data_IF_475730343790
#
_entry.id   IF_475730343790
#
_cell.length_a   1.000
_cell.length_b   1.000
_cell.length_c   1.000
_cell.angle_alpha   90.00
_cell.angle_beta   90.00
_cell.angle_gamma   90.00
#
_symmetry.space_group_name_H-M   'P 1'
#
loop_
_entity.id
_entity.type
_entity.pdbx_description
1 polymer ?
#
# COMPACT_ATOMS: atom_id res chain seq x y z
N UNK A 1 -18.03 -29.67 -20.53
CA UNK A 1 -18.41 -30.77 -19.65
C UNK A 1 -20.04 -29.82 -18.85
N UNK A 2 -21.07 -30.63 -18.77
CA UNK A 2 -22.13 -30.22 -17.81
C UNK A 2 -21.90 -29.82 -17.08
N UNK A 3 -23.04 -28.55 -16.33
CA UNK A 3 -23.10 -28.66 -14.75
C UNK A 3 -23.91 -29.63 -14.31
N UNK A 4 -23.92 -30.33 -13.54
CA UNK A 4 -24.72 -31.25 -13.01
C UNK A 4 -25.22 -30.53 -11.66
N UNK A 5 -26.12 -30.14 -12.25
CA UNK A 5 -26.98 -29.72 -11.13
C UNK A 5 -26.99 -30.52 -10.18
N UNK A 6 -26.42 -30.74 -8.58
CA UNK A 6 -26.28 -31.45 -7.64
C UNK A 6 -28.09 -31.59 -7.52
N UNK A 7 -28.56 -32.70 -7.18
CA UNK A 7 -30.10 -33.12 -6.34
C UNK A 7 -30.03 -32.03 -5.31
N UNK A 8 -30.94 -31.25 -5.03
CA UNK A 8 -31.48 -30.67 -3.85
C UNK A 8 -32.17 -31.85 -3.07
N UNK A 9 -31.05 -32.87 -2.47
CA UNK A 9 -31.79 -33.55 -1.25
C UNK A 9 -32.71 -32.51 -0.43
N UNK A 10 -34.31 -32.75 -0.46
CA UNK A 10 -34.73 -32.37 0.81
C UNK A 10 -34.91 -33.19 2.10
N UNK A 11 -33.63 -33.05 2.95
CA UNK A 11 -33.08 -33.48 3.94
C UNK A 11 -34.30 -33.46 4.92
N UNK A 12 -35.72 -33.80 5.06
CA UNK A 12 -36.83 -33.64 5.60
C UNK A 12 -36.35 -34.72 6.89
N UNK A 13 -36.50 -33.68 8.43
CA UNK A 13 -36.09 -35.07 9.83
C UNK A 13 -36.79 -34.22 10.90
N UNK A 14 -37.45 -34.54 11.63
CA UNK A 14 -38.08 -34.07 13.21
C UNK A 14 -36.53 -33.88 13.81
N UNK A 15 -36.37 -32.43 13.74
CA UNK A 15 -35.35 -31.94 14.35
C UNK A 15 -35.28 -31.89 16.35
N UNK A 16 -34.51 -32.67 16.83
CA UNK A 16 -34.26 -32.74 17.88
C UNK A 16 -33.45 -32.32 18.58
N UNK A 17 -32.49 -31.91 19.85
CA UNK A 17 -31.27 -31.39 20.39
C UNK A 17 -30.18 -32.97 20.24
N UNK A 18 -31.42 -33.76 20.52
CA UNK A 18 -30.46 -35.08 20.62
C UNK A 18 -29.88 -35.85 19.36
N UNK A 19 -30.62 -35.49 18.51
CA UNK A 19 -30.08 -35.72 16.98
C UNK A 19 -29.65 -34.76 16.20
N UNK A 20 -29.37 -33.78 16.98
CA UNK A 20 -28.30 -32.49 16.42
C UNK A 20 -27.37 -32.74 16.86
N UNK A 21 -27.29 -33.18 17.61
CA UNK A 21 -25.80 -33.22 18.56
C UNK A 21 -24.84 -34.26 18.30
N UNK A 22 -26.04 -35.60 17.64
CA UNK A 22 -24.69 -36.71 17.57
C UNK A 22 -24.76 -37.20 15.82
N UNK A 23 -25.69 -36.07 15.04
CA UNK A 23 -25.48 -35.81 13.73
C UNK A 23 -23.97 -35.93 13.24
N UNK A 24 -23.44 -36.13 12.07
CA UNK A 24 -22.43 -36.08 11.94
C UNK A 24 -22.64 -35.75 9.84
N UNK A 25 -21.80 -34.73 9.74
CA UNK A 25 -21.70 -33.97 8.80
C UNK A 25 -21.51 -35.13 7.31
N UNK A 26 -22.26 -35.53 6.39
CA UNK A 26 -21.51 -36.15 5.02
C UNK A 26 -21.43 -35.36 4.14
N UNK A 27 -21.59 -34.00 3.85
CA UNK A 27 -21.49 -33.02 2.82
C UNK A 27 -20.48 -31.79 3.59
N UNK A 28 -19.90 -31.16 2.61
CA UNK A 28 -19.39 -30.06 3.26
C UNK A 28 -20.27 -28.67 3.83
N UNK A 29 -21.69 -28.87 3.46
CA UNK A 29 -22.89 -28.30 4.16
C UNK A 29 -24.28 -28.72 4.00
N UNK A 30 -24.75 -29.26 5.03
CA UNK A 30 -26.29 -29.86 4.37
C UNK A 30 -27.00 -28.65 5.28
N UNK A 31 -28.64 -28.71 4.55
CA UNK A 31 -29.51 -28.25 5.00
C UNK A 31 -30.18 -29.00 5.29
N UNK A 32 -31.04 -29.38 6.40
CA UNK A 32 -32.08 -30.35 7.12
C UNK A 32 -33.73 -29.30 7.50
N UNK A 33 -34.59 -29.63 7.07
CA UNK A 33 -35.58 -29.03 6.96
C UNK A 33 -36.39 -29.65 8.45
N UNK A 34 -37.02 -29.29 9.39
CA UNK A 34 -37.82 -29.36 10.45
C UNK A 34 -39.01 -30.16 10.06
N UNK A 35 -39.60 -31.09 10.31
CA UNK A 35 -41.20 -31.68 9.76
C UNK A 35 -42.05 -31.12 10.82
N UNK A 36 -42.02 -30.29 11.86
CA UNK A 36 -42.82 -29.82 12.59
C UNK A 36 -42.64 -28.82 12.41
N UNK A 37 -42.12 -27.67 11.82
CA UNK A 37 -42.15 -26.41 11.22
C UNK A 37 -41.44 -26.44 10.16
N UNK A 38 -42.58 -26.46 9.15
CA UNK A 38 -41.73 -26.76 7.56
C UNK A 38 -40.68 -25.67 6.51
N UNK A 39 -40.86 -24.18 7.39
CA UNK A 39 -40.21 -23.28 7.17
C UNK A 39 -38.66 -23.04 8.14
N UNK A 40 -38.57 -23.85 9.14
CA UNK A 40 -37.34 -23.98 9.62
C UNK A 40 -36.10 -25.15 9.32
N UNK A 41 -35.00 -24.48 8.76
CA UNK A 41 -33.89 -24.89 8.43
C UNK A 41 -32.68 -25.00 9.56
N UNK A 42 -32.39 -25.94 9.71
CA UNK A 42 -30.92 -26.37 10.15
C UNK A 42 -29.76 -26.74 9.34
N UNK A 43 -28.96 -25.57 9.23
CA UNK A 43 -27.37 -25.65 8.29
C UNK A 43 -26.22 -26.41 9.02
N UNK A 44 -26.17 -27.31 8.75
CA UNK A 44 -24.91 -27.81 9.25
C UNK A 44 -23.77 -27.16 8.67
N UNK A 45 -22.22 -27.24 9.09
CA UNK A 45 -21.05 -26.97 7.84
C UNK A 45 -20.33 -27.49 8.11
N UNK A 46 -19.31 -27.80 7.51
CA UNK A 46 -17.91 -28.53 8.06
C UNK A 46 -17.27 -27.75 9.40
N UNK A 47 -17.25 -26.75 9.19
CA UNK A 47 -16.38 -25.79 10.54
C UNK A 47 -17.01 -26.38 11.82
N UNK A 48 -18.14 -27.22 12.04
CA UNK A 48 -18.90 -27.49 13.05
C UNK A 48 -20.11 -27.17 13.19
N UNK A 49 -20.04 -26.04 12.42
CA UNK A 49 -21.36 -24.65 13.24
C UNK A 49 -22.59 -24.87 13.05
N UNK A 50 -23.44 -25.18 13.45
CA UNK A 50 -24.51 -25.63 13.33
C UNK A 50 -25.88 -23.98 13.97
N UNK A 51 -26.64 -23.94 12.60
CA UNK A 51 -27.60 -23.06 12.70
C UNK A 51 -28.40 -23.04 12.27
N UNK A 52 -29.78 -22.68 13.06
CA UNK A 52 -30.85 -22.46 12.79
C UNK A 52 -31.30 -21.64 11.54
N UNK A 53 -32.24 -21.59 10.67
CA UNK A 53 -32.51 -20.32 9.53
C UNK A 53 -33.90 -20.81 9.86
N UNK A 54 -35.05 -19.62 9.39
CA UNK A 54 -36.47 -19.56 8.63
C UNK A 54 -36.46 -19.04 6.97
N UNK A 55 -37.25 -20.13 6.41
CA UNK A 55 -37.33 -19.91 4.97
C UNK A 55 -38.55 -18.85 4.92
N UNK A 56 -38.21 -18.25 4.04
CA UNK A 56 -39.92 -17.10 3.96
C UNK A 56 -39.66 -16.38 2.43
N UNK A 57 -40.92 -16.09 1.78
CA UNK A 57 -41.13 -15.49 0.77
C UNK A 57 -40.96 -14.51 0.59
N UNK A 58 -40.27 -13.87 0.18
CA UNK A 58 -40.23 -12.08 -0.12
C UNK A 58 -39.82 -11.81 -1.71
N UNK A 59 -41.03 -10.78 -2.62
CA UNK A 59 -40.79 -10.67 -4.10
C UNK A 59 -40.73 -11.48 -4.49
N UNK A 60 -41.26 -12.48 -4.63
CA UNK A 60 -41.40 -13.29 -5.08
C UNK A 60 -40.01 -14.90 -4.82
N UNK A 61 -39.40 -14.26 -4.41
CA UNK A 61 -38.11 -15.17 -4.13
C UNK A 61 -37.91 -15.68 -3.00
N UNK A 62 -38.02 -16.60 -2.53
CA UNK A 62 -37.63 -17.69 -1.37
C UNK A 62 -36.03 -17.65 -1.21
N UNK A 63 -36.09 -17.15 0.16
CA UNK A 63 -35.15 -16.28 1.55
C UNK A 63 -35.06 -17.02 2.11
N UNK A 64 -33.77 -16.96 2.98
CA UNK A 64 -33.74 -17.79 4.29
C UNK A 64 -33.26 -16.79 5.16
N UNK A 65 -33.68 -16.50 6.54
CA UNK A 65 -32.57 -15.44 7.54
C UNK A 65 -32.56 -16.69 8.37
N UNK A 66 -31.59 -15.53 9.30
CA UNK A 66 -30.73 -16.72 10.71
C UNK A 66 -31.35 -16.27 11.67
N UNK A 67 -32.01 -17.21 12.37
CA UNK A 67 -32.47 -17.40 13.93
C UNK A 67 -31.48 -17.33 14.47
N UNK A 68 -30.48 -18.28 15.00
CA UNK A 68 -29.41 -18.96 16.09
C UNK A 68 -28.60 -19.54 15.12
N UNK A 69 -27.68 -19.84 16.46
CA UNK A 69 -26.69 -20.79 16.34
C UNK A 69 -27.61 -21.54 17.52
N UNK A 70 -27.32 -23.11 16.86
CA UNK A 70 -27.79 -23.65 17.99
C UNK A 70 -26.87 -23.96 19.14
N UNK A 71 -27.63 -24.02 20.21
CA UNK A 71 -27.26 -24.04 21.68
C UNK A 71 -27.74 -24.95 22.82
N UNK A 72 -27.00 -26.25 23.12
CA UNK A 72 -28.14 -27.03 23.59
C UNK A 72 -29.05 -26.58 25.02
N UNK A 73 -28.04 -25.16 25.87
CA UNK A 73 -28.86 -24.61 26.63
C UNK A 73 -29.20 -23.45 26.67
N UNK A 74 -28.43 -22.58 25.59
CA UNK A 74 -29.34 -21.39 24.90
C UNK A 74 -30.07 -21.25 24.37
N UNK A 75 -30.15 -21.84 22.71
CA UNK A 75 -30.93 -21.79 22.01
C UNK A 75 -31.25 -23.55 21.14
N UNK A 76 -32.04 -23.83 21.68
CA UNK A 76 -32.15 -25.60 21.46
C UNK A 76 -33.10 -25.73 20.33
N UNK A 77 -33.98 -26.89 20.25
CA UNK A 77 -34.95 -26.82 18.59
C UNK A 77 -35.93 -25.76 19.18
N UNK A 78 -36.36 -26.27 20.44
CA UNK A 78 -37.94 -25.37 20.69
C UNK A 78 -37.53 -23.47 20.73
N UNK A 79 -36.66 -23.62 21.11
CA UNK A 79 -36.47 -22.14 20.90
C UNK A 79 -36.26 -21.75 19.42
N UNK A 80 -35.66 -22.61 18.87
CA UNK A 80 -35.68 -21.67 17.10
C UNK A 80 -36.83 -22.11 16.18
N UNK A 81 -37.70 -22.92 17.02
CA UNK A 81 -39.29 -23.33 17.15
C UNK A 81 -39.95 -21.78 16.88
N UNK A 82 -40.11 -21.27 18.07
CA UNK A 82 -40.93 -20.23 18.65
C UNK A 82 -40.23 -19.10 18.13
N UNK A 83 -38.77 -18.74 17.30
CA UNK A 83 -38.22 -17.98 17.04
C UNK A 83 -38.82 -17.56 15.60
N UNK A 84 -38.80 -19.02 14.54
CA UNK A 84 -39.49 -19.12 13.40
C UNK A 84 -41.39 -18.65 13.34
N UNK A 85 -41.86 -19.03 14.61
CA UNK A 85 -43.09 -18.58 14.71
C UNK A 85 -43.37 -17.17 14.65
N UNK A 86 -42.26 -16.45 15.41
CA UNK A 86 -42.68 -14.82 15.87
C UNK A 86 -41.73 -14.27 14.49
N UNK A 87 -41.15 -14.98 13.37
CA UNK A 87 -40.63 -14.30 12.24
C UNK A 87 -41.54 -13.67 11.63
N UNK A 88 -41.57 -12.33 11.14
CA UNK A 88 -42.78 -11.70 10.41
C UNK A 88 -41.30 -11.45 9.15
N UNK A 89 -42.27 -11.52 8.30
CA UNK A 89 -41.59 -11.35 7.10
C UNK A 89 -41.03 -9.92 6.05
N UNK A 90 -42.18 -9.00 6.76
CA UNK A 90 -42.73 -7.88 6.46
C UNK A 90 -41.35 -7.02 7.44
N UNK A 91 -41.18 -7.20 8.31
CA UNK A 91 -40.30 -6.94 9.35
C UNK A 91 -38.46 -6.34 8.38
N UNK A 92 -38.54 -7.62 7.88
CA UNK A 92 -37.47 -8.24 6.79
C UNK A 92 -37.18 -7.60 5.30
N UNK A 93 -38.31 -6.79 5.02
CA UNK A 93 -38.19 -6.19 4.19
C UNK A 93 -37.82 -4.74 4.19
N UNK A 94 -37.00 -4.48 3.32
CA UNK A 94 -36.17 -3.10 3.42
C UNK A 94 -36.62 -1.96 3.31
N UNK A 95 -37.34 -1.02 3.95
CA UNK A 95 -38.06 -0.16 4.10
C UNK A 95 -37.59 0.88 3.22
N UNK A 96 -38.84 0.96 2.21
CA UNK A 96 -38.31 2.08 0.90
C UNK A 96 -38.43 3.64 1.57
N UNK A 97 -37.99 4.44 0.79
CA UNK A 97 -38.51 5.85 0.98
C UNK A 97 -39.95 6.11 0.37
N UNK A 98 -40.59 6.83 2.08
CA UNK A 98 -41.49 7.46 2.05
C UNK A 98 -42.13 6.21 3.11
N UNK A 99 -41.41 4.92 3.74
CA UNK A 99 -41.96 4.14 4.93
C UNK A 99 -42.41 5.42 6.04
N UNK A 100 -43.60 4.83 6.90
CA UNK A 100 -43.72 5.40 8.00
C UNK A 100 -43.04 5.39 8.93
N UNK A 101 -42.21 6.37 9.50
CA UNK A 101 -41.60 6.33 10.67
C UNK A 101 -40.41 5.64 10.63
N UNK A 102 -39.55 5.82 8.97
CA UNK A 102 -38.01 5.79 8.31
C UNK A 102 -38.09 7.31 7.93
N UNK A 103 -36.71 7.86 8.30
CA UNK A 103 -36.08 8.96 7.67
C UNK A 103 -35.98 8.71 6.01
N UNK A 104 -35.72 9.37 5.22
CA UNK A 104 -35.16 9.51 3.85
C UNK A 104 -33.58 8.73 3.80
N UNK A 105 -32.53 9.53 5.15
CA UNK A 105 -31.55 9.05 4.85
C UNK A 105 -31.22 7.65 5.42
N UNK A 106 -32.18 7.15 6.13
CA UNK A 106 -32.24 5.47 6.64
C UNK A 106 -32.54 4.61 5.33
N UNK A 107 -34.11 5.17 5.05
CA UNK A 107 -34.18 4.41 3.92
C UNK A 107 -33.24 4.42 2.53
N UNK A 108 -32.25 5.20 2.47
CA UNK A 108 -30.86 5.45 1.50
C UNK A 108 -30.00 4.30 1.43
N UNK A 109 -29.63 4.50 2.86
CA UNK A 109 -28.65 3.36 3.42
C UNK A 109 -29.42 1.94 3.73
N UNK A 110 -30.86 1.59 3.52
CA UNK A 110 -31.52 0.00 3.34
C UNK A 110 -31.14 -0.25 1.75
N UNK A 111 -31.26 0.73 0.94
CA UNK A 111 -31.21 0.30 -0.39
C UNK A 111 -30.05 0.57 -1.14
N UNK A 112 -29.18 1.36 -0.69
CA UNK A 112 -27.55 2.18 -1.32
C UNK A 112 -26.93 0.49 -1.59
N UNK A 113 -26.16 1.04 -3.06
CA UNK A 113 -25.42 -0.24 -3.76
C UNK A 113 -24.18 0.44 -3.21
N UNK A 114 -23.08 -0.88 -3.27
CA UNK A 114 -21.81 -0.71 -2.67
C UNK A 114 -21.31 0.76 -3.45
N UNK A 115 -21.69 0.88 -4.70
CA UNK A 115 -21.29 1.89 -5.88
C UNK A 115 -21.25 3.28 -4.93
N UNK A 116 -22.75 3.34 -4.31
CA UNK A 116 -23.34 4.48 -3.69
C UNK A 116 -22.59 4.63 -2.35
N UNK A 117 -22.54 4.08 -1.67
CA UNK A 117 -21.94 4.20 -0.32
C UNK A 117 -20.42 4.62 -1.00
N UNK A 118 -19.69 3.87 -1.77
CA UNK A 118 -18.20 4.08 -2.34
C UNK A 118 -18.50 5.75 -2.44
N UNK A 119 -18.95 6.15 -3.51
CA UNK A 119 -18.69 7.64 -3.63
C UNK A 119 -19.20 8.59 -2.46
N UNK A 120 -20.02 8.10 -1.29
CA UNK A 120 -20.23 8.61 -0.33
C UNK A 120 -19.13 8.65 0.23
N UNK A 121 -17.96 7.78 0.62
CA UNK A 121 -17.37 7.68 1.04
C UNK A 121 -15.86 8.65 0.30
N UNK A 122 -15.57 8.40 -0.70
CA UNK A 122 -14.95 9.18 -1.64
C UNK A 122 -15.04 11.01 -1.20
N UNK A 123 -16.43 11.21 -1.67
CA UNK A 123 -16.44 13.15 -1.42
C UNK A 123 -16.45 13.59 0.57
N UNK A 124 -16.48 12.26 1.23
CA UNK A 124 -16.81 12.78 3.21
C UNK A 124 -14.94 12.64 3.48
N UNK A 125 -14.83 11.41 3.01
CA UNK A 125 -13.54 10.90 3.87
C UNK A 125 -12.04 10.75 2.88
N UNK A 126 -11.91 10.69 2.02
CA UNK A 126 -11.21 10.48 0.85
C UNK A 126 -10.64 11.50 0.23
N UNK A 127 -11.39 12.69 -0.14
CA UNK A 127 -11.18 14.12 -0.43
C UNK A 127 -10.11 14.78 -0.15
N UNK A 128 -10.11 14.90 1.43
CA UNK A 128 -8.70 15.64 2.08
C UNK A 128 -7.14 14.77 2.28
N UNK A 129 -7.70 13.20 1.73
CA UNK A 129 -6.29 12.50 1.50
C UNK A 129 -5.50 12.57 0.57
N UNK A 130 -4.12 12.81 0.80
CA UNK A 130 -3.06 12.98 -0.48
C UNK A 130 -2.89 11.85 -1.37
N UNK A 131 -3.71 10.71 -1.26
CA UNK A 131 -3.56 9.16 -2.11
C UNK A 131 -5.17 9.31 -2.35
N UNK A 132 -6.17 10.48 -2.74
CA UNK A 132 -7.40 10.52 -3.24
C UNK A 132 -7.68 10.03 -4.58
N UNK A 133 -7.04 10.38 -5.62
CA UNK A 133 -6.90 10.18 -6.89
C UNK A 133 -6.64 8.66 -7.62
N UNK A 134 -5.59 7.93 -6.23
CA UNK A 134 -5.49 6.74 -6.43
C UNK A 134 -6.44 5.66 -5.71
N UNK A 135 -6.62 5.98 -4.72
CA UNK A 135 -7.97 5.32 -4.14
C UNK A 135 -9.24 5.22 -4.46
N UNK A 136 -9.47 6.45 -5.34
CA UNK A 136 -11.16 6.75 -6.04
C UNK A 136 -10.48 5.47 -6.90
N UNK A 137 -9.44 5.42 -7.71
CA UNK A 137 -9.02 4.54 -9.07
C UNK A 137 -8.94 3.36 -8.66
N UNK A 138 -8.60 2.63 -7.75
CA UNK A 138 -8.75 0.95 -7.00
C UNK A 138 -10.09 0.78 -7.03
N UNK A 139 -10.90 1.36 -6.17
CA UNK A 139 -12.43 2.05 -6.26
C UNK A 139 -13.70 1.55 -7.44
N UNK A 140 -13.30 2.47 -8.01
CA UNK A 140 -13.63 2.19 -9.46
C UNK A 140 -13.37 1.48 -10.44
N UNK A 141 -11.74 1.18 -10.45
CA UNK A 141 -11.35 0.07 -11.83
C UNK A 141 -11.38 -1.06 -11.02
N UNK A 142 -12.02 -1.71 -9.48
CA UNK A 142 -11.43 -2.97 -8.88
C UNK A 142 -12.83 -3.27 -8.28
N UNK A 143 -13.14 -2.70 -7.58
CA UNK A 143 -14.63 -2.89 -6.79
C UNK A 143 -15.63 -2.35 -7.31
N UNK A 144 -16.03 -1.26 -7.93
CA UNK A 144 -17.28 -1.17 -8.54
C UNK A 144 -17.78 -2.04 -9.32
N UNK A 145 -16.84 -2.42 -10.20
CA UNK A 145 -17.32 -3.51 -11.36
C UNK A 145 -18.02 -4.80 -10.96
N UNK A 146 -17.20 -4.98 -9.96
CA UNK A 146 -17.42 -6.37 -9.47
C UNK A 146 -18.63 -6.83 -7.90
N UNK A 147 -18.72 -5.78 -7.69
CA UNK A 147 -19.54 -5.70 -5.78
C UNK A 147 -20.62 -4.00 -5.85
N UNK A 148 -19.95 -3.31 -7.29
CA UNK A 148 -20.42 -2.02 -6.92
C UNK A 148 -22.20 -2.04 -6.65
N UNK A 149 -22.80 -2.92 -7.58
CA UNK A 149 -24.43 -3.02 -8.12
C UNK A 149 -24.97 -3.96 -6.84
N UNK A 150 -24.05 -3.85 -6.23
CA UNK A 150 -24.96 -5.08 -4.69
C UNK A 150 -24.97 -4.30 -3.30
N UNK A 151 -26.68 -4.42 -2.91
CA UNK A 151 -26.67 -3.92 -1.80
C UNK A 151 -25.15 -3.68 -0.90
N UNK A 152 -24.80 -2.74 -0.15
CA UNK A 152 -24.33 -2.66 1.01
C UNK A 152 -24.46 -3.22 2.22
N UNK A 153 -25.65 -3.77 2.20
CA UNK A 153 -26.01 -4.42 3.22
C UNK A 153 -25.97 -5.98 3.12
N UNK A 154 -26.21 -6.29 1.87
CA UNK A 154 -26.13 -7.80 1.80
C UNK A 154 -24.33 -7.99 1.19
N UNK A 155 -23.28 -7.34 1.40
CA UNK A 155 -22.26 -7.80 1.45
C UNK A 155 -21.56 -8.30 1.83
N UNK A 156 -20.93 -9.61 1.79
CA UNK A 156 -20.50 -10.68 3.14
C UNK A 156 -18.86 -10.75 2.92
N UNK A 157 -18.37 -11.26 3.82
CA UNK A 157 -17.11 -11.51 3.90
C UNK A 157 -16.82 -12.57 2.72
N UNK A 158 -17.37 -13.45 2.24
CA UNK A 158 -17.78 -14.32 1.18
C UNK A 158 -17.49 -13.46 -0.27
N UNK A 159 -17.82 -12.41 -0.51
CA UNK A 159 -17.94 -11.17 -1.74
C UNK A 159 -16.25 -10.84 -1.67
N UNK A 160 -15.74 -10.18 -1.02
CA UNK A 160 -14.48 -9.62 -0.48
C UNK A 160 -13.51 -10.18 -0.53
N UNK A 161 -13.76 -11.61 0.10
CA UNK A 161 -12.54 -12.59 -0.11
C UNK A 161 -12.58 -13.10 -1.59
N UNK A 162 -13.72 -13.60 -2.26
CA UNK A 162 -13.39 -14.08 -3.66
C UNK A 162 -13.21 -12.93 -5.00
N UNK A 163 -13.73 -11.85 -4.75
CA UNK A 163 -12.78 -10.55 -5.46
C UNK A 163 -11.18 -10.55 -5.37
N UNK A 164 -10.73 -10.38 -3.79
CA UNK A 164 -9.65 -11.00 -3.63
C UNK A 164 -8.76 -11.83 -3.89
N UNK A 165 -9.14 -13.13 -4.12
CA UNK A 165 -8.69 -14.14 -5.01
C UNK A 165 -8.47 -13.88 -6.46
N UNK A 166 -9.70 -13.81 -7.28
CA UNK A 166 -9.37 -13.06 -8.48
C UNK A 166 -8.24 -12.41 -8.57
N UNK A 167 -8.56 -11.18 -8.04
CA UNK A 167 -7.02 -10.38 -8.12
C UNK A 167 -5.64 -10.56 -8.03
N UNK A 168 -5.75 -11.66 -6.71
CA UNK A 168 -4.35 -11.88 -7.07
C UNK A 168 -3.85 -13.09 -8.40
N UNK A 169 -4.66 -13.27 -9.01
CA UNK A 169 -4.87 -14.14 -9.78
C UNK A 169 -4.05 -13.37 -10.81
N UNK A 170 -5.02 -12.08 -11.29
CA UNK A 170 -5.18 -11.25 -12.55
C UNK A 170 -4.46 -9.68 -12.32
N UNK A 171 -3.95 -9.48 -10.82
CA UNK A 171 -2.94 -8.55 -10.62
C UNK A 171 -1.69 -8.29 -9.89
N UNK A 172 -1.92 -9.73 -9.46
CA UNK A 172 -0.45 -9.79 -8.19
C UNK A 172 -1.28 -9.78 -6.84
N UNK A 173 0.19 -10.39 -5.50
CA UNK A 173 -0.60 -10.28 -4.17
C UNK A 173 -0.46 -8.79 -3.57
N UNK A 174 0.27 -7.68 -4.24
CA UNK A 174 -0.32 -6.49 -3.55
C UNK A 174 -1.02 -6.02 -3.68
N UNK A 175 -1.47 -5.71 -4.94
CA UNK A 175 -2.64 -4.91 -5.38
C UNK A 175 -4.15 -5.42 -5.20
N UNK A 176 -4.39 -6.51 -5.07
CA UNK A 176 -5.17 -7.24 -4.65
C UNK A 176 -5.13 -7.38 -2.93
N UNK A 177 -4.39 -6.93 -2.04
CA UNK A 177 -4.46 -6.60 -0.65
C UNK A 177 -4.54 -4.82 -0.41
N UNK A 178 -3.93 -4.26 -1.29
CA UNK A 178 -4.94 -2.81 -1.46
C UNK A 178 -5.78 -2.73 -1.52
N UNK A 179 -6.48 -3.53 -2.13
CA UNK A 179 -8.14 -3.46 -2.84
C UNK A 179 -8.73 -4.03 -1.57
N UNK A 180 -8.68 -4.72 -1.09
CA UNK A 180 -9.12 -5.54 0.09
C UNK A 180 -8.84 -4.75 1.25
N UNK A 181 -7.84 -4.03 1.47
CA UNK A 181 -8.14 -3.16 2.32
C UNK A 181 -8.88 -1.81 2.41
N UNK A 182 -8.76 -1.43 0.96
CA UNK A 182 -10.06 -0.47 0.55
C UNK A 182 -11.10 -0.91 0.84
N UNK A 183 -11.71 -1.89 0.15
CA UNK A 183 -13.34 -2.45 0.72
C UNK A 183 -13.32 -2.39 2.44
N UNK A 184 -12.36 -2.54 2.96
CA UNK A 184 -12.77 -2.62 4.49
C UNK A 184 -12.79 -1.58 5.27
N UNK A 185 -11.91 -0.54 4.79
CA UNK A 185 -12.16 0.86 4.93
C UNK A 185 -13.28 1.16 4.65
N UNK A 186 -13.92 1.20 3.94
CA UNK A 186 -15.32 1.52 3.50
C UNK A 186 -16.63 1.21 3.92
N UNK A 187 -16.09 -0.08 4.12
CA UNK A 187 -16.93 -0.97 5.43
C UNK A 187 -17.03 -0.61 7.03
N UNK A 188 -15.80 -0.34 7.18
CA UNK A 188 -15.30 0.26 8.84
C UNK A 188 -15.89 1.78 9.39
N UNK A 189 -15.77 2.83 8.31
CA UNK A 189 -16.15 3.36 8.25
C UNK A 189 -17.54 3.85 8.67
N UNK A 190 -18.54 3.18 7.54
CA UNK A 190 -19.62 2.71 8.43
C UNK A 190 -20.13 2.30 9.63
N UNK A 191 -19.13 1.17 10.21
CA UNK A 191 -19.37 1.03 12.04
C UNK A 191 -18.76 1.89 12.55
N UNK A 192 -17.70 2.50 12.49
CA UNK A 192 -16.67 3.50 13.18
C UNK A 192 -17.27 4.42 13.40
N UNK A 193 -18.30 5.20 12.58
CA UNK A 193 -19.44 6.66 12.55
C UNK A 193 -20.55 6.58 13.01
N UNK A 194 -21.09 4.97 13.30
CA UNK A 194 -21.89 4.56 13.31
C UNK A 194 -23.27 5.18 13.01
N UNK A 195 -23.05 5.33 11.66
CA UNK A 195 -23.86 5.97 10.75
C UNK A 195 -25.09 4.85 10.62
N UNK A 196 -25.02 3.53 11.10
CA UNK A 196 -25.89 2.67 10.90
C UNK A 196 -26.40 1.59 12.28
N UNK A 197 -27.13 2.06 12.98
CA UNK A 197 -27.25 1.17 14.33
C UNK A 197 -27.50 0.28 14.22
N UNK A 198 -26.54 -0.37 14.91
CA UNK A 198 -26.13 -1.93 15.30
C UNK A 198 -25.59 -2.79 13.66
N UNK A 199 -25.02 -1.81 12.90
CA UNK A 199 -24.34 -2.23 11.44
C UNK A 199 -22.60 -2.75 12.06
N UNK A 200 -22.69 -4.42 11.97
CA UNK A 200 -21.27 -4.57 12.17
C UNK A 200 -20.76 -5.20 10.88
N UNK A 201 -19.43 -4.24 10.76
CA UNK A 201 -18.57 -4.71 9.24
C UNK A 201 -18.66 -6.41 9.28
N UNK A 202 -19.06 -6.85 8.04
CA UNK A 202 -18.83 -8.53 7.52
C UNK A 202 -16.53 -8.64 7.68
N UNK A 203 -16.02 -7.50 7.53
CA UNK A 203 -14.73 -7.77 7.86
C UNK A 203 -14.50 -7.05 9.20
N UNK A 204 -14.84 -6.71 9.88
CA UNK A 204 -14.59 -6.23 11.29
C UNK A 204 -13.36 -7.29 12.06
N UNK A 205 -13.55 -8.31 11.79
CA UNK A 205 -12.43 -9.46 12.82
C UNK A 205 -11.62 -10.09 11.30
N UNK A 206 -11.02 -10.10 11.51
CA UNK A 206 -9.46 -10.77 10.78
C UNK A 206 -9.38 -12.14 11.55
N UNK A 207 -9.65 -13.36 10.79
CA UNK A 207 -9.05 -14.77 11.66
C UNK A 207 -7.74 -14.58 11.85
N UNK A 208 -7.25 -14.71 13.19
CA UNK A 208 -5.91 -15.34 13.21
C UNK A 208 -5.48 -15.81 12.02
N UNK A 209 -4.53 -15.42 11.50
CA UNK A 209 -3.88 -16.29 10.30
C UNK A 209 -2.75 -17.50 11.17
N UNK A 210 -3.81 -18.58 11.30
CA UNK A 210 -3.25 -20.04 11.63
C UNK A 210 -1.88 -20.30 10.71
N UNK A 211 -0.20 -19.95 10.55
CA UNK A 211 0.82 -20.10 9.84
C UNK A 211 1.64 -18.65 9.72
N UNK A 212 2.93 -18.75 9.87
CA UNK A 212 3.59 -17.93 10.25
C UNK A 212 3.84 -17.79 8.48
N UNK A 213 3.02 -17.20 7.72
CA UNK A 213 3.03 -16.49 6.04
C UNK A 213 4.42 -15.67 6.32
N UNK A 214 5.69 -16.25 6.50
CA UNK A 214 7.48 -15.87 6.55
C UNK A 214 7.54 -15.26 4.49
N UNK A 215 6.75 -15.54 3.92
CA UNK A 215 6.65 -15.28 2.42
C UNK A 215 6.00 -14.02 2.56
N UNK A 216 6.58 -12.75 3.33
CA UNK A 216 6.44 -11.26 3.14
C UNK A 216 7.37 -11.23 2.40
N UNK A 217 7.63 -11.08 0.76
CA UNK A 217 8.76 -10.79 -0.05
C UNK A 217 9.23 -9.88 0.86
N UNK A 218 10.41 -10.07 1.30
CA UNK A 218 11.43 -9.30 2.43
C UNK A 218 10.99 -8.17 1.08
N UNK A 219 10.88 -6.61 1.42
CA UNK A 219 11.21 -5.37 0.69
C UNK A 219 12.25 -5.76 0.18
N UNK A 220 12.38 -5.41 -1.20
CA UNK A 220 14.10 -5.91 -1.99
C UNK A 220 14.94 -4.97 -1.49
N UNK A 221 16.17 -6.28 -1.02
CA UNK A 221 17.60 -5.47 -0.44
C UNK A 221 18.45 -5.39 -1.59
N UNK A 222 18.09 -4.94 -2.74
CA UNK A 222 19.16 -4.67 -3.79
C UNK A 222 19.95 -3.25 -3.71
N UNK A 223 21.33 -4.26 -3.49
CA UNK A 223 22.63 -3.00 -3.84
C UNK A 223 23.41 -3.22 -5.25
N UNK A 224 23.77 -2.01 -5.99
CA UNK A 224 24.26 -2.35 -6.99
C UNK A 224 26.06 -2.68 -6.48
N UNK A 225 26.81 -3.43 -7.10
CA UNK A 225 27.98 -3.93 -6.98
C UNK A 225 28.67 -2.68 -7.69
N UNK A 226 29.79 -2.50 -7.57
CA UNK A 226 30.72 -1.68 -8.01
C UNK A 226 31.07 -1.86 -9.87
N UNK A 227 30.81 -3.07 -10.52
CA UNK A 227 30.68 -3.40 -11.54
C UNK A 227 29.36 -2.60 -12.27
N UNK A 228 28.57 -3.04 -11.60
CA UNK A 228 26.89 -2.59 -12.19
C UNK A 228 27.01 -0.65 -12.12
N UNK A 229 27.79 -0.51 -10.91
CA UNK A 229 27.53 0.77 -11.23
C UNK A 229 28.26 1.68 -11.62
N UNK A 230 29.86 1.03 -11.82
CA UNK A 230 29.83 1.62 -13.27
C UNK A 230 29.65 1.36 -14.75
N UNK A 231 29.20 0.40 -14.76
CA UNK A 231 28.50 0.31 -15.96
C UNK A 231 27.00 1.21 -15.92
N UNK A 232 26.56 1.44 -14.93
CA UNK A 232 25.26 2.63 -14.71
C UNK A 232 25.61 4.08 -15.39
N UNK A 233 26.46 4.14 -14.03
CA UNK A 233 27.07 5.55 -14.33
C UNK A 233 27.87 5.85 -15.84
N UNK A 234 28.65 4.75 -16.55
CA UNK A 234 28.71 5.36 -18.14
C UNK A 234 27.59 5.11 -18.67
N UNK A 235 26.56 4.40 -18.79
CA UNK A 235 25.18 4.35 -19.31
C UNK A 235 24.42 5.82 -19.57
N UNK A 236 24.48 6.59 -17.57
CA UNK A 236 23.67 7.61 -17.82
C UNK A 236 24.64 8.91 -18.14
N UNK A 237 26.07 8.93 -18.08
CA UNK A 237 26.80 9.60 -18.76
C UNK A 237 27.09 9.86 -20.11
N UNK A 238 26.50 8.89 -20.85
CA UNK A 238 25.96 8.74 -22.45
C UNK A 238 25.19 9.00 -22.53
N UNK A 239 23.78 8.81 -21.68
CA UNK A 239 22.57 9.49 -22.56
C UNK A 239 22.75 10.58 -22.12
N UNK A 240 23.34 11.73 -20.89
CA UNK A 240 23.42 12.99 -21.22
C UNK A 240 21.65 13.71 -20.39
N UNK A 241 21.87 14.95 -20.79
CA UNK A 241 20.40 15.36 -20.58
C UNK A 241 20.31 15.34 -18.87
N UNK A 242 18.54 15.68 -18.84
CA UNK A 242 17.41 15.39 -17.43
C UNK A 242 18.17 14.24 -17.31
N UNK A 243 17.50 12.93 -17.83
CA UNK A 243 17.57 11.86 -17.07
C UNK A 243 18.72 11.29 -16.68
N UNK A 244 19.68 11.22 -17.56
CA UNK A 244 21.64 10.77 -17.23
C UNK A 244 21.34 11.96 -16.06
N UNK A 245 21.62 13.05 -15.36
CA UNK A 245 22.22 13.74 -14.55
C UNK A 245 21.13 13.29 -13.38
N UNK A 246 20.15 13.00 -13.71
CA UNK A 246 18.92 12.30 -12.59
C UNK A 246 19.78 10.99 -12.07
N UNK A 247 19.88 10.21 -12.71
CA UNK A 247 20.44 9.11 -11.93
C UNK A 247 21.95 8.98 -11.43
N UNK A 248 22.81 9.83 -11.71
CA UNK A 248 23.65 10.45 -11.55
C UNK A 248 23.78 10.99 -9.88
N UNK A 249 22.60 12.26 -9.93
CA UNK A 249 22.79 13.10 -8.78
C UNK A 249 21.84 12.01 -7.82
N UNK A 250 20.41 10.61 -8.08
CA UNK A 250 20.71 10.14 -7.13
C UNK A 250 21.42 9.54 -6.44
N UNK A 251 22.37 8.86 -6.85
CA UNK A 251 23.14 8.25 -6.22
C UNK A 251 24.57 9.29 -5.38
N UNK A 252 24.77 10.62 -5.79
CA UNK A 252 25.92 11.37 -5.06
C UNK A 252 24.59 12.03 -4.12
N UNK A 253 23.76 12.29 -3.83
CA UNK A 253 22.62 13.50 -2.89
C UNK A 253 22.01 12.22 -2.13
N UNK A 254 21.67 10.88 -2.62
CA UNK A 254 21.32 10.23 -1.64
C UNK A 254 19.53 10.13 -1.60
N UNK A 255 19.09 10.95 -1.89
CA UNK A 255 17.83 11.77 -1.67
C UNK A 255 16.80 10.94 -2.66
N UNK A 256 15.26 11.11 -2.26
CA UNK A 256 14.27 10.45 -2.72
C UNK A 256 14.05 10.72 -4.35
N UNK A 257 13.89 10.69 -5.46
CA UNK A 257 13.36 10.23 -6.47
C UNK A 257 12.92 11.68 -6.52
N UNK A 258 11.51 11.61 -5.71
CA UNK A 258 10.83 12.74 -5.82
C UNK A 258 11.36 14.04 -5.35
N UNK A 259 12.39 14.56 -4.53
CA UNK A 259 12.55 15.38 -3.89
C UNK A 259 13.72 16.27 -5.28
N UNK A 260 14.42 15.02 -6.28
CA UNK A 260 15.46 15.86 -7.04
C UNK A 260 14.15 16.04 -7.78
N UNK A 261 13.36 15.29 -8.59
CA UNK A 261 12.34 15.68 -9.85
C UNK A 261 11.69 16.91 -9.64
N UNK A 262 11.37 17.25 -8.28
CA UNK A 262 10.87 18.32 -7.88
C UNK A 262 11.16 19.50 -7.30
N UNK A 263 12.84 19.34 -7.24
CA UNK A 263 13.70 20.43 -7.13
C UNK A 263 13.46 21.89 -8.27
N UNK A 264 13.64 22.80 -7.61
CA UNK A 264 14.03 24.09 -8.27
C UNK A 264 15.13 25.03 -8.13
N UNK A 265 15.56 25.33 -9.21
CA UNK A 265 16.55 26.43 -9.64
C UNK A 265 16.76 27.19 -8.45
N UNK A 266 16.14 27.66 -7.99
CA UNK A 266 15.59 28.71 -6.83
C UNK A 266 16.29 28.39 -5.48
N UNK A 267 15.95 26.85 -5.29
CA UNK A 267 16.32 26.12 -3.71
C UNK A 267 17.43 25.84 -3.64
N UNK A 268 18.71 25.99 -4.90
CA UNK A 268 20.59 25.36 -4.96
C UNK A 268 20.88 26.91 -5.02
N UNK A 269 21.63 27.30 -4.07
CA UNK A 269 22.27 28.49 -3.99
C UNK A 269 23.90 28.04 -3.96
N UNK A 270 24.62 28.52 -4.42
CA UNK A 270 25.79 28.11 -4.51
C UNK A 270 26.06 26.67 -4.66
N UNK A 271 26.72 26.09 -3.53
CA UNK A 271 26.78 24.31 -3.37
C UNK A 271 25.59 24.30 -2.59
N UNK A 272 24.84 24.86 -2.32
CA UNK A 272 23.55 24.44 -1.13
C UNK A 272 22.48 24.42 -1.73
N UNK A 273 22.00 23.39 -1.35
CA UNK A 273 20.75 22.77 -1.61
C UNK A 273 19.41 23.01 -0.77
N UNK A 274 18.68 23.56 -0.73
CA UNK A 274 17.46 23.72 0.24
C UNK A 274 16.33 23.00 -0.11
N UNK A 275 16.04 22.10 0.81
CA UNK A 275 15.11 20.76 0.30
C UNK A 275 13.89 21.56 1.02
N UNK A 276 12.45 22.01 0.36
CA UNK A 276 11.59 22.73 1.00
C UNK A 276 10.63 21.53 1.25
N UNK A 277 9.98 21.81 2.15
CA UNK A 277 8.99 21.05 2.58
C UNK A 277 7.55 20.76 1.93
N UNK A 278 7.62 21.48 0.73
CA UNK A 278 5.99 22.13 0.02
C UNK A 278 5.65 21.26 -0.71
N UNK A 279 6.10 19.80 -0.53
CA UNK A 279 6.04 18.85 -1.47
C UNK A 279 5.66 16.98 -0.58
N UNK A 280 5.02 17.38 0.52
CA UNK A 280 4.35 16.27 1.47
C UNK A 280 5.14 14.76 1.36
N UNK A 281 6.69 15.03 1.13
CA UNK A 281 7.07 13.15 1.06
C UNK A 281 8.48 13.87 1.77
N UNK A 282 8.73 15.38 1.84
CA UNK A 282 9.87 15.69 2.86
C UNK A 282 9.77 15.33 4.07
N UNK A 283 9.31 14.14 4.76
CA UNK A 283 8.99 13.73 6.09
C UNK A 283 10.28 13.47 6.62
N UNK A 284 11.46 14.44 7.46
CA UNK A 284 12.73 14.36 7.71
C UNK A 284 13.67 15.42 7.39
N UNK A 285 14.73 15.40 8.54
CA UNK A 285 15.92 16.62 8.66
C UNK A 285 16.63 16.77 7.79
N UNK A 286 16.12 16.16 6.13
CA UNK A 286 17.36 16.28 5.06
C UNK A 286 16.77 17.69 4.86
N UNK A 287 16.37 19.45 5.73
CA UNK A 287 15.74 20.64 4.75
C UNK A 287 17.22 21.20 4.25
N UNK A 288 18.74 20.92 4.38
CA UNK A 288 19.70 21.80 3.86
C UNK A 288 20.70 21.00 3.41
N UNK A 289 21.55 20.49 2.71
CA UNK A 289 22.26 20.06 1.91
C UNK A 289 23.36 20.63 1.05
N UNK A 290 25.01 20.18 1.50
CA UNK A 290 25.48 20.84 1.03
C UNK A 290 26.14 19.93 -0.28
N UNK A 291 26.62 20.20 -1.83
CA UNK A 291 26.54 19.04 -2.50
C UNK A 291 27.71 19.35 -2.60
N UNK A 292 27.93 18.00 -3.22
CA UNK A 292 29.82 17.54 -3.41
C UNK A 292 29.66 18.46 -4.87
N UNK A 293 31.41 18.70 -5.09
CA UNK A 293 31.88 19.20 -6.14
C UNK A 293 30.98 18.81 -7.43
N UNK A 294 31.16 17.54 -7.78
CA UNK A 294 31.05 16.43 -8.75
C UNK A 294 29.72 16.44 -9.05
N UNK A 295 28.34 16.71 -7.48
CA UNK A 295 27.12 16.66 -7.93
C UNK A 295 27.08 18.31 -8.69
N UNK A 296 27.81 19.12 -8.22
CA UNK A 296 27.61 20.61 -9.24
C UNK A 296 28.09 20.36 -10.70
N UNK A 297 29.08 19.85 -10.53
CA UNK A 297 29.51 19.65 -11.67
C UNK A 297 28.62 19.23 -13.22
N UNK A 298 27.89 18.39 -12.36
CA UNK A 298 26.59 17.31 -12.72
C UNK A 298 25.75 18.69 -13.24
N UNK A 299 25.11 19.28 -11.95
CA UNK A 299 24.32 20.07 -11.94
C UNK A 299 24.59 21.54 -13.62
N UNK A 300 25.47 22.04 -13.63
CA UNK A 300 26.04 22.79 -14.17
C UNK A 300 26.06 22.11 -16.10
N UNK A 301 25.78 20.97 -16.00
CA UNK A 301 25.82 20.25 -17.47
C UNK A 301 23.98 20.30 -17.82
N UNK A 302 23.28 20.07 -16.66
CA UNK A 302 21.73 19.88 -17.40
C UNK A 302 21.70 21.26 -18.08
N UNK A 303 20.84 20.58 -19.11
CA UNK A 303 19.70 21.37 -19.95
C UNK A 303 18.75 22.57 -19.46
N UNK A 304 18.95 23.63 -19.78
CA UNK A 304 17.93 24.75 -18.80
C UNK A 304 16.54 25.17 -19.88
N UNK A 305 15.28 25.02 -19.52
CA UNK A 305 14.49 25.19 -20.20
C UNK A 305 13.80 26.70 -19.79
N UNK A 306 13.94 27.62 -20.73
CA UNK A 306 13.81 29.01 -20.19
C UNK A 306 11.81 28.88 -19.82
N UNK A 307 11.81 29.71 -18.40
CA UNK A 307 10.39 29.94 -17.50
C UNK A 307 10.22 28.37 -17.02
N UNK A 308 10.80 27.60 -17.41
CA UNK A 308 10.49 26.07 -16.76
C UNK A 308 11.18 26.14 -14.57
N UNK A 309 10.56 26.30 -13.85
CA UNK A 309 11.79 26.16 -12.35
C UNK A 309 12.16 25.22 -12.03
N UNK A 310 12.06 24.37 -12.28
CA UNK A 310 12.54 22.71 -12.01
C UNK A 310 13.75 22.37 -13.09
N UNK A 311 14.40 22.23 -11.70
CA UNK A 311 16.08 21.57 -12.31
C UNK A 311 16.04 20.27 -13.21
N UNK A 312 15.26 19.81 -13.01
CA UNK A 312 14.70 18.44 -14.17
C UNK A 312 13.03 19.01 -14.44
N UNK A 313 13.01 20.22 -15.43
CA UNK A 313 11.94 20.34 -15.83
C UNK A 313 11.61 19.98 -17.42
N UNK A 314 10.37 19.40 -17.70
CA UNK A 314 9.68 18.86 -19.14
C UNK A 314 8.55 19.72 -19.57
N UNK A 315 8.87 20.10 -20.81
CA UNK A 315 7.46 20.78 -21.02
C UNK A 315 6.44 19.86 -21.96
N UNK A 316 4.83 19.87 -21.42
CA UNK A 316 4.31 19.16 -21.93
C UNK A 316 3.30 19.85 -21.97
N UNK A 317 2.48 19.85 -23.43
CA UNK A 317 1.20 20.98 -23.85
C UNK A 317 1.74 22.76 -23.29
N UNK A 318 2.35 22.97 -23.75
CA UNK A 318 2.65 24.35 -23.10
C UNK A 318 2.88 24.36 -21.59
N UNK A 319 2.80 23.58 -20.87
CA UNK A 319 2.99 24.05 -19.54
C UNK A 319 4.01 23.19 -18.88
N UNK A 320 5.22 23.89 -18.18
CA UNK A 320 6.17 23.19 -17.06
C UNK A 320 5.72 22.45 -16.12
N UNK A 321 6.24 21.20 -16.35
CA UNK A 321 5.98 20.25 -15.15
C UNK A 321 7.35 19.72 -14.96
N UNK A 322 7.33 19.08 -13.61
CA UNK A 322 8.84 18.21 -13.02
C UNK A 322 8.58 17.16 -14.22
N UNK A 323 9.76 16.59 -13.91
CA UNK A 323 9.78 15.19 -14.92
C UNK A 323 9.74 14.12 -14.25
N UNK A 324 8.65 13.23 -15.73
CA UNK A 324 7.99 12.08 -15.00
C UNK A 324 8.04 10.83 -15.99
N UNK A 325 8.40 11.02 -16.93
CA UNK A 325 9.04 9.74 -17.70
C UNK A 325 10.00 8.54 -17.19
N UNK A 326 9.69 8.06 -15.95
CA UNK A 326 10.92 7.38 -15.91
C UNK A 326 10.92 6.15 -16.29
N UNK A 327 10.33 5.04 -16.35
CA UNK A 327 10.00 3.70 -17.14
C UNK A 327 10.48 3.77 -18.15
N UNK A 328 10.13 4.51 -19.54
CA UNK A 328 10.65 4.89 -20.59
C UNK A 328 12.44 5.26 -20.53
N UNK A 329 12.21 5.96 -20.16
CA UNK A 329 14.04 6.78 -19.89
C UNK A 329 14.98 5.89 -19.06
N UNK A 330 14.71 4.94 -18.50
CA UNK A 330 14.83 3.68 -17.88
C UNK A 330 15.67 2.72 -18.76
N UNK A 331 14.35 2.74 -19.43
CA UNK A 331 15.36 1.13 -20.97
C UNK A 331 15.77 2.07 -21.40
N UNK A 332 15.53 3.13 -22.27
CA UNK A 332 16.46 3.43 -22.69
C UNK A 332 18.23 3.93 -22.41
N UNK A 333 18.32 3.81 -20.64
CA UNK A 333 19.67 3.83 -20.20
C UNK A 333 19.84 2.46 -19.99
N UNK A 334 19.01 1.42 -20.27
CA UNK A 334 19.11 0.19 -20.15
C UNK A 334 19.83 -0.16 -21.56
N UNK A 335 19.53 0.21 -22.32
CA UNK A 335 19.56 0.12 -24.27
C UNK A 335 21.24 0.80 -24.33
N UNK A 336 21.51 1.29 -23.48
CA UNK A 336 23.16 2.09 -23.20
C UNK A 336 24.13 1.44 -22.68
N UNK A 337 23.36 -0.18 -21.87
CA UNK A 337 24.26 -0.31 -21.28
C UNK A 337 25.29 -1.45 -22.21
N UNK A 338 26.63 -1.96 -22.67
CA UNK A 338 27.07 -2.65 -23.29
C UNK A 338 26.34 -4.32 -23.00
N UNK A 339 25.99 -4.81 -21.65
CA UNK A 339 24.96 -5.98 -21.68
C UNK A 339 23.92 -5.78 -20.42
N UNK A 340 22.83 -6.74 -20.36
CA UNK A 340 22.01 -6.45 -19.32
C UNK A 340 22.87 -6.61 -17.82
N UNK A 341 21.91 -5.77 -16.87
CA UNK A 341 22.80 -5.99 -15.57
C UNK A 341 21.58 -6.71 -14.82
N UNK A 342 21.65 -7.51 -13.97
CA UNK A 342 20.27 -8.10 -12.93
C UNK A 342 19.48 -6.49 -12.33
N UNK A 343 17.88 -7.09 -12.85
CA UNK A 343 17.23 -5.78 -12.47
C UNK A 343 17.47 -4.93 -11.57
N UNK A 344 17.23 -3.69 -11.42
CA UNK A 344 17.18 -2.38 -10.63
C UNK A 344 16.27 -1.47 -11.02
N UNK A 345 16.37 -0.93 -9.85
CA UNK A 345 15.00 0.57 -10.03
C UNK A 345 16.13 1.93 -9.31
N UNK A 346 15.72 2.81 -9.92
CA UNK A 346 15.92 4.27 -9.18
C UNK A 346 15.81 4.33 -7.67
N UNK A 347 15.14 3.54 -7.24
CA UNK A 347 15.57 3.36 -5.40
C UNK A 347 16.34 2.78 -5.40
N UNK A 348 16.67 1.48 -5.69
CA UNK A 348 18.35 0.33 -5.66
C UNK A 348 19.43 1.66 -5.51
N UNK A 349 19.28 2.60 -6.15
CA UNK A 349 20.54 3.98 -6.25
C UNK A 349 20.69 4.69 -5.03
N UNK A 350 19.99 4.80 -4.20
CA UNK A 350 19.44 5.48 -2.95
C UNK A 350 20.05 4.52 -2.08
N UNK A 351 19.48 3.08 -2.17
CA UNK A 351 20.01 2.01 -1.45
C UNK A 351 21.70 1.77 -1.23
N UNK A 352 22.17 1.79 -2.68
CA UNK A 352 23.48 1.51 -3.23
C UNK A 352 24.40 2.98 -2.32
N UNK A 353 23.86 4.22 -2.61
CA UNK A 353 24.42 5.22 -1.72
C UNK A 353 24.29 5.13 -0.21
N UNK A 354 23.52 4.47 0.37
CA UNK A 354 22.94 4.31 1.56
C UNK A 354 24.32 3.27 2.69
N UNK A 355 24.02 2.19 1.76
CA UNK A 355 24.77 0.78 2.34
C UNK A 355 26.76 1.72 1.61
N UNK A 356 26.85 2.48 0.70
CA UNK A 356 28.21 2.99 0.28
C UNK A 356 28.63 3.62 1.53
N UNK A 357 27.67 4.67 1.70
CA UNK A 357 28.50 5.51 2.99
C UNK A 357 28.46 4.67 4.30
N UNK A 358 27.75 3.41 4.41
CA UNK A 358 27.98 2.66 5.76
C UNK A 358 29.60 1.88 5.40
N UNK A 359 30.08 1.55 3.83
CA UNK A 359 31.06 0.93 3.76
C UNK A 359 32.54 1.57 3.55
N UNK A 360 32.17 3.26 3.89
CA UNK A 360 33.02 4.35 3.69
C UNK A 360 33.23 4.84 5.19
N UNK A 361 32.40 4.12 6.09
CA UNK A 361 32.98 4.43 7.47
C UNK A 361 31.82 5.48 8.29
N UNK A 362 30.81 5.65 7.64
CA UNK A 362 29.72 6.89 8.17
C UNK A 362 28.66 6.47 8.87
N UNK A 363 28.67 6.63 10.08
CA UNK A 363 28.26 6.45 11.46
C UNK A 363 25.79 6.45 10.79
N UNK A 364 25.95 5.18 11.01
CA UNK A 364 24.22 4.73 10.90
C UNK A 364 23.42 6.40 11.18
N UNK A 365 23.60 7.00 12.23
CA UNK A 365 22.67 7.88 12.34
C UNK A 365 22.78 9.42 11.21
N UNK A 366 24.44 9.40 11.03
CA UNK A 366 24.35 10.51 10.02
C UNK A 366 24.25 9.98 8.28
N UNK A 367 24.19 8.65 7.87
CA UNK A 367 23.96 8.10 7.37
C UNK A 367 22.26 8.34 7.06
N UNK A 368 21.60 7.38 8.20
CA UNK A 368 19.92 8.14 8.42
C UNK A 368 19.46 9.60 7.66
N UNK A 369 19.97 10.73 8.33
CA UNK A 369 19.99 11.85 8.01
C UNK A 369 19.94 12.46 6.80
N UNK A 370 21.59 12.09 6.73
CA UNK A 370 22.13 11.93 4.91
C UNK A 370 20.81 11.62 3.76
N UNK A 371 20.29 10.84 4.11
CA UNK A 371 19.03 10.44 3.20
C UNK A 371 17.69 10.95 3.46
N UNK A 372 17.27 11.82 4.79
CA UNK A 372 16.54 12.48 4.94
C UNK A 372 15.26 11.54 5.65
N UNK A 373 15.64 10.54 6.22
CA UNK A 373 15.00 9.65 7.48
C UNK A 373 14.86 10.56 8.80
N UNK A 374 13.76 10.79 9.35
CA UNK A 374 13.47 11.25 10.76
C UNK A 374 14.05 10.02 11.97
N UNK A 375 15.06 10.52 12.51
CA UNK A 375 15.73 9.48 13.63
C UNK A 375 14.21 9.46 14.66
N UNK A 376 14.14 8.28 15.12
CA UNK A 376 13.12 8.31 15.92
C UNK A 376 13.55 8.80 17.63
N UNK A 377 12.51 8.84 18.55
CA UNK A 377 12.33 9.44 19.85
C UNK A 377 12.40 11.13 19.98
N UNK A 378 12.97 11.64 21.27
CA UNK A 378 13.74 12.29 21.23
C UNK A 378 14.52 13.36 20.78
N UNK A 379 15.80 12.56 20.53
CA UNK A 379 16.51 12.64 19.24
C UNK A 379 16.45 14.12 18.00
N UNK A 380 14.86 13.91 17.99
CA UNK A 380 14.01 15.18 16.89
C UNK A 380 14.20 16.03 17.27
N UNK A 381 14.38 16.85 18.64
CA UNK A 381 14.48 18.27 19.31
C UNK A 381 16.21 18.84 19.22
N UNK A 382 16.97 17.66 19.38
CA UNK A 382 18.11 17.60 19.52
C UNK A 382 18.70 17.88 18.37
N UNK A 383 19.30 18.99 17.66
CA UNK A 383 20.57 19.16 17.08
C UNK A 383 20.24 19.35 15.33
N UNK A 384 19.78 20.54 15.23
CA UNK A 384 19.26 20.99 13.84
C UNK A 384 21.09 20.92 12.95
N UNK A 385 21.49 21.64 13.69
CA UNK A 385 23.04 22.23 13.48
C UNK A 385 24.24 21.36 13.18
N UNK A 386 24.34 20.43 14.19
CA UNK A 386 25.35 19.65 13.92
C UNK A 386 25.41 18.63 12.91
N UNK A 387 24.29 18.38 12.52
CA UNK A 387 24.35 17.68 11.55
C UNK A 387 24.33 18.31 9.73
N UNK A 388 24.41 19.42 9.75
CA UNK A 388 24.72 19.83 8.39
C UNK A 388 26.44 19.72 7.96
N UNK A 389 27.02 20.04 9.16
CA UNK A 389 28.86 19.48 8.60
C UNK A 389 28.75 18.09 8.62
N UNK A 390 28.22 16.92 9.05
CA UNK A 390 28.42 15.78 9.19
C UNK A 390 27.90 15.09 7.85
N UNK A 391 26.35 15.92 7.44
CA UNK A 391 25.77 15.78 6.07
C UNK A 391 26.77 15.80 5.01
N UNK A 392 27.61 16.95 4.49
CA UNK A 392 28.05 17.56 3.95
C UNK A 392 29.88 16.75 3.94
N UNK A 393 30.35 16.68 4.59
CA UNK A 393 31.05 15.53 4.74
C UNK A 393 30.56 13.79 4.48
N UNK A 394 29.77 14.01 5.14
CA UNK A 394 29.47 12.12 4.31
C UNK A 394 28.74 11.85 2.87
N UNK A 395 28.65 12.89 2.27
CA UNK A 395 28.35 13.04 0.43
C UNK A 395 29.11 13.59 -0.27
N UNK A 396 30.10 14.44 0.50
CA UNK A 396 31.88 14.02 0.06
C UNK A 396 32.66 13.38 -0.34
N UNK A 397 32.74 12.28 1.09
CA UNK A 397 33.29 11.16 0.91
C UNK A 397 32.39 10.11 0.10
N UNK A 398 30.81 10.26 0.15
CA UNK A 398 30.14 9.11 -0.66
C UNK A 398 30.67 9.61 -2.48
N UNK A 399 30.98 11.10 -2.38
CA UNK A 399 31.22 11.32 -3.64
C UNK A 399 32.45 10.82 -4.37
N UNK A 400 33.57 11.41 -3.46
CA UNK A 400 34.81 10.43 -3.73
C UNK A 400 34.99 9.23 -3.66
N UNK A 401 34.25 8.12 -3.08
CA UNK A 401 33.73 7.06 -3.16
C UNK A 401 33.55 6.41 -4.48
N UNK A 402 32.20 7.05 -4.99
CA UNK A 402 31.78 6.79 -6.45
C UNK A 402 32.34 6.99 -7.68
N UNK A 403 33.36 8.14 -7.27
CA UNK A 403 34.31 9.03 -8.41
C UNK A 403 35.70 7.80 -8.77
N UNK A 404 35.85 7.39 -7.26
CA UNK A 404 36.84 6.37 -7.28
C UNK A 404 36.64 5.00 -8.12
N UNK A 405 35.48 4.52 -7.65
CA UNK A 405 34.74 2.91 -8.36
C UNK A 405 34.09 3.30 -9.62
N UNK A 406 34.05 4.60 -10.15
CA UNK A 406 33.65 4.79 -11.60
C UNK A 406 34.60 5.39 -12.41
N UNK A 407 35.94 5.29 -11.86
CA UNK A 407 37.38 5.67 -12.57
C UNK A 407 37.05 7.26 -13.24
N UNK A 408 37.17 7.93 -12.16
CA UNK A 408 36.93 9.48 -12.61
C UNK A 408 38.30 9.86 -12.14
N UNK A 409 39.27 10.84 -12.23
CA UNK A 409 39.75 11.70 -11.66
C UNK A 409 39.46 12.24 -10.22
N UNK A 410 40.50 11.78 -9.04
CA UNK A 410 40.58 12.37 -7.69
C UNK A 410 39.92 14.34 -7.68
N UNK A 411 38.95 14.20 -7.13
CA UNK A 411 38.83 15.88 -7.12
C UNK A 411 39.85 16.97 -6.34
N UNK A 412 40.40 17.61 -7.09
CA UNK A 412 41.57 18.38 -6.24
C UNK A 412 41.22 19.22 -5.23
N UNK A 413 40.19 19.68 -5.79
CA UNK A 413 39.56 20.69 -5.21
C UNK A 413 38.89 21.31 -4.25
N UNK A 414 39.07 20.04 -2.86
CA UNK A 414 38.49 20.22 -1.49
C UNK A 414 39.18 18.71 -0.69
N UNK A 415 40.26 19.03 -0.37
CA UNK A 415 40.77 18.01 0.92
C UNK A 415 39.68 18.37 2.15
N UNK A 416 39.44 17.13 2.74
CA UNK A 416 38.29 17.39 3.96
C UNK A 416 39.24 18.32 4.68
N UNK A 417 38.78 19.19 5.60
CA UNK A 417 39.34 19.67 6.47
C UNK A 417 39.23 18.50 7.55
N UNK A 418 40.87 17.95 7.26
CA UNK A 418 40.85 17.22 8.23
C UNK A 418 40.72 17.35 9.84
N UNK A 419 40.00 16.85 10.64
CA UNK A 419 40.41 16.62 12.15
C UNK A 419 42.10 16.16 12.57
N UNK A 420 43.04 17.29 12.96
CA UNK A 420 44.18 17.36 13.26
C UNK A 420 44.20 15.95 14.22
N UNK A 421 44.60 14.59 14.37
CA UNK A 421 45.14 13.67 15.19
C UNK A 421 45.07 12.61 14.23
N UNK A 422 46.41 12.56 13.04
CA UNK A 422 46.80 11.02 13.09
C UNK A 422 48.39 11.48 13.02
N UNK A 423 49.15 10.97 13.80
CA UNK A 423 50.63 11.43 14.03
C UNK A 423 51.66 10.04 12.97
N UNK A 424 52.06 11.01 11.99
CA UNK A 424 52.65 9.97 10.79
C UNK A 424 53.84 9.61 11.77
N UNK A 425 53.46 8.28 11.63
CA UNK A 425 54.93 7.37 11.98
C UNK A 425 55.82 7.13 10.55
N UNK A 426 56.82 8.20 11.26
CA UNK A 426 57.97 7.96 10.40
C UNK A 426 58.81 6.71 10.54
N UNK A 427 58.91 5.58 9.12
CA UNK A 427 59.82 5.00 8.80
C UNK A 427 61.42 5.55 8.53
N UNK A 428 62.12 5.60 9.81
CA UNK A 428 63.44 5.65 9.81
C UNK A 428 63.94 4.72 9.26
N UNK A 429 64.72 5.03 8.14
CA UNK A 429 65.96 4.61 7.52
C UNK A 429 66.63 3.41 8.90
N UNK A 430 67.05 2.23 8.13
CA UNK A 430 68.63 1.34 8.72
C UNK A 430 69.31 0.59 7.41
N UNK A 431 70.23 0.77 6.82
CA UNK A 431 71.10 0.48 5.75
C UNK A 431 70.93 -0.57 5.67
#
# INVERSE_FOLDING_TARGET
>A
MSKAKRPKENRKQRLSDTWIARHKLTLPQEDWFDTVRTELILRMSYGGAKTFRVRYKANGKTRTHKLGRWDPDKFNVEAARKAAQKFDPEQHVRPKPGTPGVSEDQAWWFNATFEDVITKYLAEVVVNFRTAKETERCLKRYVVPALGKKVFLDLKKSDAGQLRRNMRRDNGVRQADIVFALIRSVMMWVEDEEILDNYESPLRYRPKRRGKNKRRGGGRERVLDDDELRLVWQAATKMGGHYGGLVRLLLLTAQRRQCLTTAKWSEIVGDTWYIREEWGDAKGTGQVLQLPPLAIAILKTLPRIKGNPYVFGVEHKGEHKPFNSFSQRKLELEELLPHPIPRWTLHDLRRTARTRLEDIGVDMQTGEVVIGHALPGVKRTYIRSKFKEKRADALLRLAQHIASVVGLPPDRSTSPKGASNVVALDQARRA
#
